data_IF_242746019514
#
_entry.id   IF_242746019514
#
_cell.length_a   1.000
_cell.length_b   1.000
_cell.length_c   1.000
_cell.angle_alpha   90.00
_cell.angle_beta   90.00
_cell.angle_gamma   90.00
#
_symmetry.space_group_name_H-M   'P 1'
#
loop_
_entity.id
_entity.type
_entity.pdbx_description
1 polymer ?
#
# COMPACT_ATOMS: atom_id res chain seq x y z
N UNK A 1 -9.45 -17.57 -5.54
CA UNK A 1 -9.33 -16.25 -5.79
C UNK A 1 -8.39 -15.49 -6.49
N UNK A 2 -7.05 -15.92 -6.35
CA UNK A 2 -6.23 -15.24 -7.18
C UNK A 2 -5.86 -15.12 -8.79
N UNK A 3 -7.42 -16.10 -9.35
CA UNK A 3 -6.78 -16.36 -10.82
C UNK A 3 -7.77 -15.06 -11.52
N UNK A 4 -8.46 -14.32 -10.76
CA UNK A 4 -9.54 -13.25 -11.29
C UNK A 4 -9.06 -12.14 -11.53
N UNK A 5 -7.76 -11.62 -11.22
CA UNK A 5 -7.56 -10.46 -11.24
C UNK A 5 -6.00 -10.46 -11.42
N UNK A 6 -5.27 -11.63 -11.95
CA UNK A 6 -3.84 -11.88 -12.00
C UNK A 6 -4.08 -11.23 -13.56
N UNK A 7 -3.13 -10.01 -14.21
CA UNK A 7 -2.52 -9.66 -15.28
C UNK A 7 -1.34 -10.57 -15.76
N UNK A 8 -1.61 -11.79 -16.77
CA UNK A 8 -0.69 -12.53 -17.00
C UNK A 8 0.14 -11.76 -17.55
N UNK A 9 0.16 -10.55 -18.41
CA UNK A 9 0.97 -10.05 -19.56
C UNK A 9 1.98 -8.97 -18.17
N UNK A 10 1.48 -8.48 -17.16
CA UNK A 10 2.20 -7.97 -15.89
C UNK A 10 2.20 -8.98 -14.77
N UNK A 11 3.56 -9.46 -14.54
CA UNK A 11 3.76 -10.05 -13.33
C UNK A 11 2.83 -9.35 -12.09
N UNK A 12 1.54 -9.37 -11.85
CA UNK A 12 1.00 -8.56 -10.73
C UNK A 12 -0.26 -8.19 -11.47
N UNK A 13 -1.10 -7.10 -10.30
CA UNK A 13 -2.12 -6.88 -10.11
C UNK A 13 -2.31 -5.49 -10.13
N UNK A 14 -3.15 -4.49 -11.17
CA UNK A 14 -3.26 -3.50 -11.59
C UNK A 14 -3.99 -2.96 -10.38
N UNK A 15 -3.34 -1.50 -10.28
CA UNK A 15 -4.22 -0.87 -9.06
C UNK A 15 -6.06 -0.83 -9.66
N UNK A 16 -6.39 -0.21 -10.98
CA UNK A 16 -7.68 -0.50 -10.92
C UNK A 16 -8.45 -1.55 -10.63
N UNK A 17 -7.52 -2.65 -11.01
CA UNK A 17 -7.89 -4.29 -11.02
C UNK A 17 -8.61 -4.51 -9.81
N UNK A 18 -7.37 -3.76 -8.67
CA UNK A 18 -7.55 -4.10 -7.16
C UNK A 18 -8.84 -3.24 -6.61
N UNK A 19 -8.62 -2.07 -7.12
CA UNK A 19 -10.12 -0.96 -6.55
C UNK A 19 -11.25 -1.93 -6.83
N UNK A 20 -11.67 -2.20 -8.19
CA UNK A 20 -12.75 -2.81 -8.58
C UNK A 20 -13.00 -4.02 -7.86
N UNK A 21 -11.98 -5.20 -7.93
CA UNK A 21 -12.09 -6.37 -6.73
C UNK A 21 -12.56 -5.80 -5.20
N UNK A 22 -12.01 -4.70 -4.62
CA UNK A 22 -12.36 -4.54 -3.62
C UNK A 22 -13.47 -3.95 -3.04
N UNK A 23 -13.84 -3.38 -4.72
CA UNK A 23 -15.88 -2.40 -4.29
C UNK A 23 -16.64 -3.88 -4.50
N UNK A 24 -16.42 -5.42 -5.37
CA UNK A 24 -17.14 -6.37 -5.51
C UNK A 24 -16.97 -7.40 -3.99
N UNK A 25 -15.71 -7.12 -3.50
CA UNK A 25 -16.39 -7.51 -1.93
C UNK A 25 -16.92 -6.74 -0.92
N UNK A 26 -17.51 -5.52 -1.42
CA UNK A 26 -18.42 -4.47 -0.78
C UNK A 26 -17.89 -3.33 0.01
N UNK A 27 -16.42 -3.19 -0.11
CA UNK A 27 -16.17 -1.58 0.45
C UNK A 27 -16.29 -0.83 -0.37
N UNK A 28 -15.83 0.76 -0.01
CA UNK A 28 -15.91 1.59 -0.35
C UNK A 28 -14.34 1.80 -1.25
N UNK A 29 -13.55 1.82 -2.17
CA UNK A 29 -12.31 2.05 -2.42
C UNK A 29 -12.10 3.57 -3.16
N UNK A 30 -10.84 4.10 -2.44
CA UNK A 30 -9.93 5.19 -3.21
C UNK A 30 -8.95 5.41 -3.32
N UNK A 31 -8.61 5.24 -4.82
CA UNK A 31 -7.24 5.62 -5.16
C UNK A 31 -7.07 6.69 -4.89
N UNK A 32 -5.85 7.25 -4.72
CA UNK A 32 -5.40 8.89 -4.74
C UNK A 32 -3.69 8.78 -4.57
N UNK A 33 -3.08 10.08 -4.97
CA UNK A 33 -2.34 10.16 -4.78
C UNK A 33 -1.51 10.71 -3.40
N UNK A 34 -0.76 10.06 -2.35
CA UNK A 34 -0.99 9.82 -1.12
C UNK A 34 0.47 11.14 -0.59
N UNK A 35 -0.20 11.20 0.62
CA UNK A 35 0.84 12.21 1.48
C UNK A 35 1.04 11.63 2.65
N UNK A 36 2.45 11.65 3.27
CA UNK A 36 2.89 11.22 4.40
C UNK A 36 2.20 11.54 5.64
N UNK A 37 1.32 12.69 5.57
CA UNK A 37 0.44 13.15 6.51
C UNK A 37 -0.91 13.09 6.55
N UNK A 38 -1.26 12.57 5.59
CA UNK A 38 -2.63 11.69 5.35
C UNK A 38 -2.45 10.33 5.28
N UNK A 39 -1.51 10.00 5.48
CA UNK A 39 -0.91 8.34 5.77
C UNK A 39 -1.19 8.47 7.18
N UNK A 40 -0.35 9.06 8.05
CA UNK A 40 -0.32 9.15 9.27
C UNK A 40 -1.83 9.34 9.89
N UNK A 41 -2.51 10.46 9.62
CA UNK A 41 -4.04 10.77 9.68
C UNK A 41 -5.13 9.51 9.40
N UNK A 42 -4.77 8.36 8.42
CA UNK A 42 -5.47 7.78 8.36
C UNK A 42 -5.35 6.47 9.22
N UNK A 43 -3.83 6.25 9.53
CA UNK A 43 -3.71 5.28 10.62
C UNK A 43 -3.86 5.78 11.75
N UNK A 44 -3.53 6.99 12.38
CA UNK A 44 -4.35 7.58 13.98
C UNK A 44 -6.12 7.07 13.67
N UNK A 45 -6.49 7.19 12.46
CA UNK A 45 -7.80 6.74 12.47
C UNK A 45 -8.04 5.29 12.51
N UNK A 46 -7.24 4.66 12.65
CA UNK A 46 -7.34 2.90 12.31
C UNK A 46 -7.79 2.47 11.12
N UNK A 47 -6.83 3.28 10.17
CA UNK A 47 -7.47 3.08 8.63
C UNK A 47 -5.91 2.55 8.29
N UNK A 48 -6.25 1.35 7.48
CA UNK A 48 -4.81 0.95 7.17
C UNK A 48 -5.03 1.73 5.43
N UNK A 49 -3.18 1.53 4.86
CA UNK A 49 -3.56 1.97 3.32
C UNK A 49 -2.51 0.84 2.68
N UNK A 50 -3.08 0.37 1.90
CA UNK A 50 -2.45 -0.24 0.88
C UNK A 50 -1.55 0.64 -0.38
N UNK A 51 -0.17 0.55 -0.38
CA UNK A 51 0.54 1.44 -1.04
C UNK A 51 1.43 0.76 -1.63
N UNK A 52 2.09 1.23 -2.96
CA UNK A 52 2.94 0.66 -3.73
C UNK A 52 4.50 1.34 -3.50
N UNK A 53 5.31 0.23 -3.68
CA UNK A 53 6.88 0.74 -3.27
C UNK A 53 7.60 0.17 -4.41
N UNK A 54 8.34 0.99 -4.61
CA UNK A 54 9.71 0.09 -4.98
C UNK A 54 10.43 -0.71 -4.63
N UNK A 55 9.90 -2.49 -5.37
CA UNK A 55 11.29 -3.63 -4.15
C UNK A 55 12.38 -3.16 -4.31
N UNK A 56 13.08 -3.48 -3.08
CA UNK A 56 14.76 -3.85 -3.00
C UNK A 56 15.17 -4.94 -3.36
N UNK A 57 14.74 -6.02 -2.93
CA UNK A 57 15.20 -7.21 -3.69
C UNK A 57 14.35 -7.51 -4.79
N UNK A 58 13.92 -7.17 -5.68
CA UNK A 58 13.36 -7.83 -7.16
C UNK A 58 13.49 -6.36 -8.10
N UNK A 59 13.60 -6.24 -9.46
CA UNK A 59 13.12 -5.31 -10.19
C UNK A 59 11.51 -5.06 -10.10
N UNK A 60 11.11 -3.51 -10.02
CA UNK A 60 9.72 -3.53 -10.53
C UNK A 60 9.25 -2.90 -8.84
N UNK A 61 8.06 -3.03 -8.79
CA UNK A 61 6.99 -2.66 -7.62
C UNK A 61 6.28 -3.74 -6.65
N UNK A 62 6.02 -3.75 -5.64
CA UNK A 62 4.73 -4.31 -4.62
C UNK A 62 3.80 -3.96 -4.66
N UNK A 63 2.72 -4.02 -3.69
CA UNK A 63 2.49 -3.68 -2.97
C UNK A 63 2.31 -4.43 -1.19
N UNK A 64 2.33 -2.94 -0.44
CA UNK A 64 2.57 -3.53 1.33
C UNK A 64 1.16 -2.79 1.75
N UNK A 65 1.02 -2.87 2.92
CA UNK A 65 -0.21 -2.56 3.66
C UNK A 65 0.69 -1.86 4.96
N UNK A 66 0.45 -0.19 5.08
CA UNK A 66 0.86 0.79 5.79
C UNK A 66 0.25 0.56 7.02
N UNK A 67 0.35 0.05 8.17
CA UNK A 67 -0.51 0.24 9.10
C UNK A 67 -0.04 0.52 10.99
N UNK A 68 1.04 1.40 10.66
CA UNK A 68 1.33 2.18 11.65
C UNK A 68 2.23 3.12 11.42
N UNK A 69 2.99 3.99 12.62
CA UNK A 69 4.41 4.63 12.41
C UNK A 69 4.87 4.96 13.94
N UNK A 70 5.86 5.49 13.97
CA UNK A 70 6.23 6.31 14.80
C UNK A 70 7.30 6.92 14.60
N UNK A 71 6.22 8.18 15.22
CA UNK A 71 7.04 9.71 15.19
C UNK A 71 9.10 9.56 15.81
N UNK A 72 8.84 9.56 16.93
CA UNK A 72 10.15 9.63 17.76
C UNK A 72 10.86 8.64 17.23
N UNK A 73 11.10 7.41 16.37
CA UNK A 73 11.74 6.91 15.53
C UNK A 73 11.98 6.89 13.86
N UNK A 74 11.01 7.85 13.73
CA UNK A 74 11.18 7.61 11.74
C UNK A 74 10.84 6.50 11.44
N UNK A 75 10.06 5.61 12.23
CA UNK A 75 9.28 4.50 11.32
C UNK A 75 7.96 4.65 10.56
N UNK A 76 8.04 4.26 9.40
CA UNK A 76 6.79 3.42 8.92
C UNK A 76 6.50 1.63 9.37
N UNK A 77 5.76 1.47 10.22
CA UNK A 77 4.98 -0.32 9.87
C UNK A 77 4.39 -0.49 9.06
N UNK A 78 4.70 -1.81 8.04
CA UNK A 78 4.11 -2.20 6.91
C UNK A 78 3.85 -3.86 6.93
N UNK A 79 2.64 -4.17 6.52
CA UNK A 79 2.64 -5.42 6.30
C UNK A 79 2.97 -6.18 4.91
N UNK A 80 3.98 -6.39 4.34
CA UNK A 80 4.59 -7.20 2.89
C UNK A 80 4.05 -8.34 2.96
N UNK A 81 3.52 -8.79 1.74
CA UNK A 81 2.81 -10.00 1.22
C UNK A 81 4.51 -11.13 1.11
N UNK A 82 5.46 -10.81 1.05
CA UNK A 82 6.27 -11.11 0.58
C UNK A 82 7.52 -11.68 1.62
N UNK A 83 7.58 -10.42 3.10
CA UNK A 83 8.49 -10.16 3.39
C UNK A 83 7.90 -10.17 5.46
N UNK A 84 6.75 -10.45 5.31
CA UNK A 84 5.80 -10.26 6.74
C UNK A 84 4.96 -9.25 7.07
N UNK A 85 4.81 -9.67 8.54
CA UNK A 85 3.93 -8.46 8.98
C UNK A 85 4.68 -7.87 10.02
N UNK A 86 4.98 -6.28 9.96
CA UNK A 86 4.96 -5.24 11.08
C UNK A 86 6.51 -5.20 10.61
N UNK A 87 7.11 -5.10 9.32
CA UNK A 87 8.31 -4.54 8.87
C UNK A 87 8.52 -3.18 9.03
N UNK A 88 9.76 -2.82 9.80
CA UNK A 88 10.02 -1.37 10.07
C UNK A 88 10.85 -1.12 8.58
N UNK A 89 9.70 0.08 8.07
CA UNK A 89 10.52 1.08 7.08
C UNK A 89 10.95 2.40 7.79
N UNK A 90 12.42 2.72 7.48
CA UNK A 90 12.27 4.55 8.40
C UNK A 90 11.70 5.41 6.74
N UNK A 91 11.24 6.47 7.33
CA UNK A 91 10.29 7.24 7.01
C UNK A 91 10.36 7.87 5.63
N UNK A 92 11.86 8.22 5.78
CA UNK A 92 12.44 8.82 4.17
C UNK A 92 12.72 7.71 3.27
N UNK A 93 13.01 6.37 3.60
CA UNK A 93 13.28 5.12 2.61
C UNK A 93 11.97 4.58 2.45
N UNK A 94 10.71 4.53 2.71
CA UNK A 94 9.35 4.59 2.81
C UNK A 94 9.16 5.82 1.66
N UNK A 95 8.84 7.27 1.69
CA UNK A 95 9.13 7.75 0.99
C UNK A 95 9.63 7.93 -0.12
N UNK A 96 10.85 7.70 -0.51
CA UNK A 96 11.81 7.77 -1.22
C UNK A 96 11.18 6.67 -2.49
N UNK A 97 11.07 5.42 -2.03
CA UNK A 97 10.12 4.27 -2.44
C UNK A 97 9.23 3.97 -2.79
N UNK A 98 8.16 4.95 -2.28
CA UNK A 98 6.49 5.15 -2.24
C UNK A 98 6.69 6.36 -3.57
N UNK A 99 7.55 7.38 -3.74
CA UNK A 99 7.65 8.49 -4.78
C UNK A 99 7.97 7.74 -5.86
N UNK A 100 8.85 6.50 -6.09
CA UNK A 100 8.91 6.23 -7.09
C UNK A 100 7.31 5.55 -7.79
N UNK A 101 6.43 5.36 -7.18
CA UNK A 101 5.16 5.02 -7.66
C UNK A 101 3.95 6.26 -7.85
N UNK A 102 4.39 7.13 -7.84
CA UNK A 102 4.29 8.33 -7.72
C UNK A 102 3.13 8.43 -6.51
N UNK A 103 3.16 7.90 -5.54
CA UNK A 103 2.81 8.14 -4.02
C UNK A 103 1.33 7.30 -4.33
N UNK A 104 1.33 5.98 -5.47
CA UNK A 104 0.03 5.55 -5.37
C UNK A 104 -0.50 5.11 -4.01
N UNK A 105 -1.29 5.60 -3.64
CA UNK A 105 -2.35 4.92 -2.24
C UNK A 105 -3.84 4.01 -2.49
N UNK A 106 -4.20 3.31 -2.11
CA UNK A 106 -5.20 2.91 -1.91
C UNK A 106 -6.07 2.65 -0.71
N UNK A 107 -7.32 3.05 -0.38
CA UNK A 107 -8.10 3.38 0.94
C UNK A 107 -8.88 2.34 0.80
N UNK A 108 -9.15 1.69 1.85
CA UNK A 108 -10.40 0.60 1.77
C UNK A 108 -11.63 1.36 2.85
N UNK A 109 -12.41 1.07 2.50
CA UNK A 109 -13.21 1.84 4.70
C UNK A 109 -14.67 1.07 3.85
N UNK A 110 -15.01 0.09 5.67
CA UNK A 110 -16.04 -0.55 5.29
C UNK A 110 -17.72 0.33 4.39
N UNK A 111 -18.43 -0.46 3.73
CA UNK A 111 -20.01 0.18 3.34
C UNK A 111 -20.77 0.50 4.23
#
# INVERSE_FOLDING_TARGET
ISNKILDQSHKGISGKDLKSFSEELGFFAFVYRGEIENMKENIKKGRPLIVVLRSQATSGFHYVVAVGFDENLSLVFVNDPYFGKLKRINIQDFSERWKEADYWTLLLLPK
#
